data_IF_238336728038
#
_entry.id   IF_238336728038
#
_cell.length_a   1.000
_cell.length_b   1.000
_cell.length_c   1.000
_cell.angle_alpha   90.00
_cell.angle_beta   90.00
_cell.angle_gamma   90.00
#
_symmetry.space_group_name_H-M   'P 1'
#
loop_
_entity.id
_entity.type
_entity.pdbx_description
1 polymer ?
#
# COMPACT_ATOMS: atom_id res chain seq x y z
N UNK A 1 -1.43 12.85 -19.02
CA UNK A 1 -0.03 11.84 -18.28
C UNK A 1 -0.59 10.72 -17.55
N UNK A 2 -0.80 9.69 -18.49
CA UNK A 2 -0.57 8.67 -16.87
C UNK A 2 0.57 8.27 -16.17
N UNK A 3 0.95 9.06 -15.21
CA UNK A 3 2.45 8.38 -14.57
C UNK A 3 2.31 6.92 -13.90
N UNK A 4 3.44 6.42 -14.52
CA UNK A 4 3.12 4.54 -13.97
C UNK A 4 3.28 4.65 -12.99
N UNK A 5 2.67 3.76 -12.58
CA UNK A 5 3.05 3.67 -10.94
C UNK A 5 4.14 2.17 -10.79
N UNK A 6 5.26 2.66 -9.78
CA UNK A 6 6.28 1.83 -9.52
C UNK A 6 6.39 1.13 -8.18
N UNK A 7 6.69 -0.29 -8.01
CA UNK A 7 6.14 -0.73 -6.46
C UNK A 7 7.06 -1.95 -6.39
N UNK A 8 6.54 -2.76 -5.07
CA UNK A 8 7.19 -3.87 -4.29
C UNK A 8 6.02 -5.01 -4.85
N UNK A 9 6.36 -5.69 -5.80
CA UNK A 9 5.90 -7.34 -5.77
C UNK A 9 6.92 -8.33 -5.63
N UNK A 10 6.16 -9.33 -4.96
CA UNK A 10 7.25 -10.38 -4.39
C UNK A 10 8.30 -10.16 -3.91
N UNK A 11 8.69 -8.84 -3.41
CA UNK A 11 10.48 -8.63 -3.62
C UNK A 11 10.45 -7.80 -4.28
N UNK A 12 10.54 -7.75 -5.68
CA UNK A 12 10.77 -7.17 -6.63
C UNK A 12 10.36 -5.76 -6.94
N UNK A 13 10.88 -4.69 -7.08
CA UNK A 13 10.73 -3.86 -7.32
C UNK A 13 10.45 -3.23 -8.95
N UNK A 14 9.16 -3.16 -9.25
CA UNK A 14 8.31 -2.91 -10.65
C UNK A 14 8.39 -1.45 -10.89
N UNK A 15 8.87 -1.19 -11.71
CA UNK A 15 8.99 0.04 -12.34
C UNK A 15 7.54 0.84 -13.69
N UNK A 16 6.33 -0.30 -13.63
CA UNK A 16 5.35 0.16 -14.48
C UNK A 16 4.26 -0.79 -13.33
N UNK A 17 3.39 -0.17 -13.83
CA UNK A 17 1.83 -1.07 -13.82
C UNK A 17 1.46 -2.47 -14.83
N UNK A 18 2.28 -2.06 -16.36
CA UNK A 18 2.38 -2.84 -17.30
C UNK A 18 3.40 -3.65 -16.67
N UNK A 19 4.64 -3.86 -16.29
CA UNK A 19 5.60 -4.42 -15.50
C UNK A 19 4.93 -5.83 -14.72
N UNK A 20 3.76 -5.33 -13.39
CA UNK A 20 3.13 -5.76 -12.70
C UNK A 20 2.36 -6.53 -13.57
N UNK A 21 1.76 -6.22 -13.99
CA UNK A 21 0.42 -7.27 -15.29
C UNK A 21 1.34 -8.09 -15.49
N UNK A 22 2.53 -8.00 -16.20
CA UNK A 22 2.99 -8.82 -16.74
C UNK A 22 3.54 -10.39 -15.77
N UNK A 23 4.15 -9.33 -14.76
CA UNK A 23 4.40 -10.36 -13.85
C UNK A 23 3.06 -11.15 -13.15
N UNK A 24 1.93 -10.94 -12.97
CA UNK A 24 1.25 -11.46 -12.40
C UNK A 24 0.52 -12.84 -13.60
N UNK A 25 0.73 -12.37 -15.17
CA UNK A 25 0.32 -13.42 -16.14
C UNK A 25 1.40 -14.30 -15.44
N UNK A 26 2.38 -14.47 -15.72
CA UNK A 26 3.18 -15.13 -15.06
C UNK A 26 3.28 -15.94 -14.07
N UNK A 27 3.00 -15.70 -13.30
CA UNK A 27 2.70 -16.04 -11.72
C UNK A 27 1.43 -17.11 -12.13
N UNK A 28 0.40 -16.20 -12.70
CA UNK A 28 -0.89 -16.78 -12.86
C UNK A 28 -0.55 -18.64 -13.44
N UNK A 29 0.14 -18.55 -14.48
CA UNK A 29 0.82 -19.77 -15.34
C UNK A 29 1.71 -20.52 -14.43
N UNK A 30 2.32 -20.28 -13.19
CA UNK A 30 3.46 -20.51 -12.60
C UNK A 30 4.69 -20.58 -13.29
N UNK A 31 5.02 -19.53 -14.44
CA UNK A 31 6.33 -19.39 -15.62
C UNK A 31 7.54 -18.79 -14.31
N UNK A 32 8.41 -19.70 -13.95
CA UNK A 32 9.39 -19.00 -12.81
C UNK A 32 9.72 -17.48 -13.82
N UNK A 33 10.06 -16.56 -13.21
CA UNK A 33 10.87 -15.50 -14.02
C UNK A 33 11.61 -14.59 -12.77
N UNK A 34 12.70 -13.78 -13.46
CA UNK A 34 13.25 -13.12 -12.79
C UNK A 34 13.81 -11.79 -13.22
N UNK A 35 13.94 -10.75 -12.41
CA UNK A 35 13.66 -9.26 -12.82
C UNK A 35 14.99 -8.26 -12.47
N UNK A 36 15.20 -7.51 -13.74
CA UNK A 36 16.79 -6.61 -13.90
C UNK A 36 17.67 -7.42 -13.57
N UNK A 37 18.29 -8.62 -13.48
CA UNK A 37 19.35 -9.26 -13.25
C UNK A 37 20.32 -8.96 -13.70
N UNK A 38 20.43 -8.59 -14.68
CA UNK A 38 21.87 -7.68 -15.34
C UNK A 38 21.84 -6.84 -16.74
N UNK A 39 22.70 -6.46 -16.99
CA UNK A 39 22.84 -5.17 -17.92
C UNK A 39 23.58 -6.18 -19.45
N UNK A 40 23.55 -6.03 -20.59
CA UNK A 40 24.07 -6.04 -22.07
C UNK A 40 24.58 -5.13 -22.54
N UNK A 41 26.07 -4.50 -22.74
CA UNK A 41 26.62 -3.96 -23.91
C UNK A 41 25.99 -4.38 -25.44
N UNK A 42 25.26 -3.21 -25.37
CA UNK A 42 24.73 -3.40 -27.02
C UNK A 42 25.80 -2.48 -27.93
N UNK A 43 26.67 -2.16 -27.41
CA UNK A 43 27.99 -1.23 -28.53
C UNK A 43 27.80 -0.05 -28.00
N UNK A 44 25.94 1.02 -28.39
CA UNK A 44 26.05 2.19 -28.03
C UNK A 44 25.70 2.70 -26.70
N UNK A 45 24.76 1.53 -26.20
CA UNK A 45 24.45 1.70 -24.86
C UNK A 45 24.54 0.45 -23.39
N UNK A 46 24.44 0.85 -22.75
CA UNK A 46 23.95 -0.28 -21.66
C UNK A 46 22.89 -0.47 -21.45
N UNK A 47 22.32 -1.67 -21.80
CA UNK A 47 20.86 -2.22 -21.80
C UNK A 47 20.22 -2.96 -20.86
N UNK A 48 19.03 -3.06 -20.36
CA UNK A 48 18.77 -3.90 -19.08
C UNK A 48 16.92 -4.02 -19.16
N UNK A 49 17.00 -5.05 -19.65
CA UNK A 49 15.61 -5.80 -19.89
C UNK A 49 15.07 -6.07 -18.25
N UNK A 50 13.49 -6.12 -18.81
CA UNK A 50 12.89 -6.46 -17.45
C UNK A 50 12.72 -7.42 -17.08
N UNK A 51 12.11 -8.70 -17.40
CA UNK A 51 12.19 -9.66 -17.48
C UNK A 51 13.25 -11.09 -17.77
N UNK A 52 13.75 -11.48 -17.21
CA UNK A 52 14.29 -12.99 -17.71
C UNK A 52 13.95 -14.10 -17.26
N UNK A 53 14.30 -14.85 -18.44
CA UNK A 53 14.07 -16.65 -18.24
C UNK A 53 15.06 -17.57 -18.83
N UNK A 54 15.08 -18.40 -17.34
CA UNK A 54 16.26 -19.39 -17.67
C UNK A 54 15.62 -21.14 -17.71
N UNK A 55 16.70 -21.78 -18.21
CA UNK A 55 15.95 -22.78 -18.25
C UNK A 55 16.77 -23.70 -16.91
N UNK A 56 16.17 -25.15 -17.10
CA UNK A 56 16.64 -25.75 -15.54
C UNK A 56 18.10 -26.17 -15.11
N UNK A 57 18.86 -25.57 -16.35
CA UNK A 57 19.94 -25.52 -15.81
C UNK A 57 21.14 -24.24 -15.58
N UNK A 58 20.06 -23.18 -15.78
CA UNK A 58 20.39 -22.22 -14.88
C UNK A 58 21.09 -21.12 -16.22
N UNK A 59 20.74 -21.62 -17.34
CA UNK A 59 21.41 -20.77 -18.35
C UNK A 59 20.37 -19.55 -18.79
N UNK A 60 20.48 -18.65 -19.54
CA UNK A 60 19.76 -17.51 -19.81
C UNK A 60 19.43 -18.01 -21.63
N UNK A 61 17.83 -18.00 -20.97
CA UNK A 61 17.00 -18.69 -22.45
C UNK A 61 16.35 -17.45 -23.09
N UNK A 62 16.54 -16.62 -22.51
CA UNK A 62 14.96 -15.47 -23.29
C UNK A 62 15.10 -14.22 -22.19
N UNK A 63 14.88 -13.07 -22.65
CA UNK A 63 14.93 -11.64 -22.13
C UNK A 63 13.18 -11.30 -22.85
N UNK A 64 12.43 -10.04 -21.77
CA UNK A 64 11.56 -9.51 -22.40
C UNK A 64 11.42 -8.22 -21.47
N UNK A 65 11.00 -7.25 -22.96
CA UNK A 65 11.00 -6.22 -22.29
C UNK A 65 9.35 -5.80 -22.10
N UNK A 66 9.50 -5.22 -21.55
CA UNK A 66 7.60 -4.38 -21.38
C UNK A 66 7.63 -2.54 -21.76
N UNK A 67 7.18 -2.37 -22.73
CA UNK A 67 6.34 -1.44 -23.36
C UNK A 67 5.31 -0.73 -22.91
N UNK A 68 5.74 0.49 -23.28
CA UNK A 68 4.16 1.59 -23.58
C UNK A 68 3.69 1.66 -24.65
N UNK A 69 2.50 2.34 -25.26
CA UNK A 69 2.28 2.44 -26.30
C UNK A 69 3.05 3.81 -27.28
N UNK A 70 3.94 4.15 -26.54
CA UNK A 70 4.78 4.89 -27.52
C UNK A 70 5.38 4.49 -28.47
N UNK A 71 5.45 5.02 -29.98
CA UNK A 71 5.98 4.66 -30.68
C UNK A 71 7.49 4.96 -30.82
N UNK A 72 7.90 5.48 -30.72
CA UNK A 72 9.62 5.44 -30.73
C UNK A 72 10.13 4.84 -29.78
N UNK A 73 9.76 4.77 -28.00
CA UNK A 73 10.19 3.86 -27.57
C UNK A 73 10.20 2.42 -28.04
N UNK A 74 8.97 2.04 -28.63
CA UNK A 74 8.64 0.85 -29.31
C UNK A 74 10.21 0.19 -30.17
N UNK A 75 10.13 1.40 -30.77
CA UNK A 75 10.80 0.81 -32.11
C UNK A 75 12.84 1.01 -31.43
N UNK A 76 13.04 1.91 -30.36
CA UNK A 76 13.93 2.25 -29.44
C UNK A 76 14.43 0.74 -28.94
N UNK A 77 13.33 0.29 -28.30
CA UNK A 77 13.53 -1.14 -27.53
C UNK A 77 13.86 -2.17 -28.72
N UNK A 78 13.17 -2.51 -29.84
CA UNK A 78 13.29 -3.54 -30.52
C UNK A 78 15.11 -3.54 -31.41
N UNK A 79 15.43 -2.34 -31.48
CA UNK A 79 16.86 -2.32 -31.72
C UNK A 79 17.70 -2.59 -30.85
N UNK A 80 17.44 -2.39 -29.38
CA UNK A 80 18.25 -2.68 -28.67
C UNK A 80 18.43 -4.71 -28.28
N UNK A 81 16.78 -4.88 -28.55
CA UNK A 81 16.67 -6.16 -28.34
C UNK A 81 17.14 -7.13 -29.25
N UNK A 82 17.37 -7.01 -30.57
CA UNK A 82 17.94 -7.19 -32.01
C UNK A 82 19.41 -7.21 -31.60
N UNK A 83 19.55 -6.17 -31.18
CA UNK A 83 21.56 -6.18 -30.82
C UNK A 83 21.35 -6.77 -29.48
N UNK A 84 21.03 -7.36 -28.83
CA UNK A 84 21.20 -8.65 -27.65
C UNK A 84 20.99 -9.70 -28.78
N UNK A 85 19.98 -10.01 -29.06
CA UNK A 85 19.93 -11.61 -30.06
C UNK A 85 21.27 -12.23 -30.89
N UNK A 86 21.53 -10.48 -31.33
CA UNK A 86 22.88 -10.66 -32.55
C UNK A 86 23.87 -10.75 -31.89
N UNK A 87 24.70 -10.28 -30.77
CA UNK A 87 25.56 -10.09 -29.61
C UNK A 87 25.62 -11.38 -28.92
N UNK A 88 24.45 -11.94 -28.40
CA UNK A 88 24.56 -12.80 -26.97
C UNK A 88 24.13 -14.28 -27.43
N UNK A 89 22.77 -13.87 -28.98
CA UNK A 89 22.38 -15.49 -29.14
C UNK A 89 21.34 -15.57 -27.82
N UNK A 90 21.02 -14.41 -27.62
CA UNK A 90 19.84 -14.53 -26.12
C UNK A 90 18.48 -14.32 -27.43
N UNK A 91 17.37 -15.15 -27.29
CA UNK A 91 15.92 -14.91 -27.54
C UNK A 91 15.37 -13.71 -27.17
N UNK A 92 15.28 -12.41 -27.61
CA UNK A 92 14.23 -11.56 -26.86
C UNK A 92 12.80 -11.27 -27.36
N UNK A 93 11.92 -10.90 -26.77
CA UNK A 93 10.57 -10.76 -26.94
C UNK A 93 10.30 -9.28 -26.24
N UNK A 94 9.60 -8.14 -27.17
CA UNK A 94 8.83 -7.12 -26.50
C UNK A 94 7.31 -7.16 -26.79
N UNK A 95 7.39 -7.08 -25.35
CA UNK A 95 5.11 -6.89 -24.90
C UNK A 95 5.14 -5.22 -24.73
N UNK A 96 3.95 -4.94 -25.50
CA UNK A 96 3.67 -3.92 -25.42
C UNK A 96 2.49 -3.91 -24.80
N UNK A 97 1.18 -2.80 -24.34
CA UNK A 97 0.08 -2.80 -24.02
C UNK A 97 -1.14 -3.78 -24.73
N UNK A 98 -0.94 -3.60 -26.60
CA UNK A 98 -1.97 -4.76 -27.13
C UNK A 98 -1.44 -5.65 -26.98
N UNK A 99 -0.54 -6.41 -26.53
CA UNK A 99 0.71 -8.32 -26.57
C UNK A 99 -0.08 -8.50 -24.99
N UNK A 100 0.09 -7.29 -24.02
CA UNK A 100 -0.40 -7.42 -22.81
C UNK A 100 -2.33 -7.94 -22.57
N UNK A 101 -2.86 -6.85 -23.54
CA UNK A 101 -4.12 -7.07 -23.48
C UNK A 101 -4.70 -8.55 -24.52
N UNK A 102 -4.45 -9.17 -25.46
CA UNK A 102 -4.10 -10.17 -25.96
C UNK A 102 -4.10 -11.52 -24.70
N UNK A 103 -2.70 -11.17 -24.51
CA UNK A 103 -2.29 -12.18 -23.03
C UNK A 103 -3.40 -12.48 -22.16
N UNK A 104 -4.69 -11.34 -21.82
CA UNK A 104 -5.19 -11.48 -20.61
C UNK A 104 -6.81 -12.26 -21.37
N UNK A 105 -6.55 -12.19 -22.56
CA UNK A 105 -8.66 -12.76 -23.02
C UNK A 105 -8.87 -14.05 -22.36
N UNK A 106 -7.88 -14.69 -22.08
CA UNK A 106 -8.60 -16.51 -21.52
C UNK A 106 -8.31 -15.94 -20.08
N UNK A 107 -8.45 -15.04 -19.42
CA UNK A 107 -7.74 -14.91 -17.96
C UNK A 107 -8.99 -14.71 -17.65
N UNK A 108 -9.34 -15.37 -15.96
CA UNK A 108 -10.42 -15.49 -15.42
C UNK A 108 -10.21 -13.47 -15.03
N UNK A 109 -9.57 -12.87 -14.80
CA UNK A 109 -9.70 -11.11 -14.44
C UNK A 109 -8.99 -10.57 -15.87
N UNK A 110 -9.47 -9.37 -16.09
CA UNK A 110 -8.82 -8.36 -17.18
C UNK A 110 -7.74 -7.22 -16.85
N UNK A 111 -7.12 -7.35 -17.70
CA UNK A 111 -6.15 -5.98 -17.31
C UNK A 111 -6.30 -5.12 -16.54
N UNK A 112 -7.87 -4.49 -16.96
CA UNK A 112 -8.08 -3.81 -16.18
C UNK A 112 -7.78 -3.73 -15.03
N UNK A 113 -8.28 -4.99 -14.35
CA UNK A 113 -9.06 -4.95 -13.11
C UNK A 113 -7.26 -4.91 -12.18
N UNK A 114 -6.07 -5.97 -13.05
CA UNK A 114 -4.85 -5.88 -12.58
C UNK A 114 -4.39 -4.61 -11.97
N UNK A 115 -4.24 -3.61 -13.05
CA UNK A 115 -3.99 -2.46 -13.32
C UNK A 115 -4.43 -1.12 -12.22
N UNK A 116 -6.13 -1.47 -11.87
CA UNK A 116 -6.82 -1.28 -10.75
C UNK A 116 -5.95 -1.79 -9.61
N UNK A 117 -5.93 -3.47 -9.49
CA UNK A 117 -5.41 -3.41 -8.14
C UNK A 117 -3.80 -2.76 -7.93
N UNK A 118 -3.07 -2.92 -8.83
CA UNK A 118 -1.95 -1.87 -8.44
C UNK A 118 -1.60 -0.80 -8.03
N UNK A 119 -2.81 0.22 -8.85
CA UNK A 119 -3.01 1.27 -8.42
C UNK A 119 -3.60 1.90 -7.30
N UNK A 120 -4.44 1.21 -6.77
CA UNK A 120 -4.87 1.12 -5.14
C UNK A 120 -4.28 -0.03 -4.27
N UNK A 121 -2.88 -0.40 -4.80
CA UNK A 121 -2.21 -1.23 -3.63
C UNK A 121 -1.03 -0.23 -2.63
N UNK A 122 -1.42 -0.92 -1.19
CA UNK A 122 -0.18 0.12 -0.80
C UNK A 122 1.24 -0.35 -0.66
N UNK A 123 1.55 -0.75 -1.57
CA UNK A 123 3.22 -1.38 -2.43
C UNK A 123 3.48 -0.22 -3.44
N UNK A 124 2.25 0.21 -3.89
CA UNK A 124 2.51 0.86 -5.40
C UNK A 124 2.65 2.42 -5.53
N UNK A 125 3.55 3.25 -5.79
CA UNK A 125 3.45 4.60 -5.78
C UNK A 125 3.16 5.35 -7.24
N UNK A 126 3.32 6.54 -7.40
CA UNK A 126 3.25 7.17 -8.89
C UNK A 126 5.09 7.76 -8.37
N UNK A 127 5.30 7.81 -7.68
CA UNK A 127 6.72 8.39 -7.18
C UNK A 127 8.05 7.22 -7.32
N UNK A 128 8.67 7.22 -8.70
CA UNK A 128 9.79 6.27 -8.52
C UNK A 128 10.76 5.75 -7.59
N UNK A 129 11.39 4.98 -6.93
CA UNK A 129 12.19 5.38 -6.72
C UNK A 129 13.59 5.46 -6.65
N UNK A 130 14.21 6.75 -6.68
CA UNK A 130 15.41 7.12 -7.55
C UNK A 130 16.76 6.94 -5.91
N UNK A 131 16.91 6.05 -5.27
CA UNK A 131 17.86 5.47 -4.59
C UNK A 131 18.20 4.38 -4.35
N UNK A 132 19.76 4.31 -3.96
CA UNK A 132 20.60 2.99 -4.15
C UNK A 132 19.94 1.81 -5.28
N UNK A 133 19.78 0.96 -5.04
CA UNK A 133 19.64 -0.48 -6.09
C UNK A 133 18.29 -0.32 -6.79
N UNK A 134 17.45 0.84 -6.17
CA UNK A 134 16.28 0.50 -6.50
C UNK A 134 15.90 1.75 -7.70
N UNK A 135 16.94 2.69 -8.20
CA UNK A 135 16.77 3.73 -9.02
C UNK A 135 17.64 2.94 -10.55
N UNK A 136 17.22 3.18 -11.55
CA UNK A 136 16.61 2.60 -12.41
C UNK A 136 18.60 2.57 -13.43
N UNK A 137 19.05 3.65 -13.04
CA UNK A 137 20.12 4.02 -13.18
C UNK A 137 21.56 3.12 -11.79
N UNK A 138 20.74 2.60 -11.19
CA UNK A 138 21.80 2.06 -9.93
C UNK A 138 22.94 1.38 -11.15
N UNK A 139 24.34 1.72 -10.59
CA UNK A 139 25.38 1.06 -11.34
C UNK A 139 25.59 1.21 -12.99
N UNK A 140 25.00 2.00 -13.22
CA UNK A 140 25.13 2.44 -14.81
C UNK A 140 26.22 3.59 -14.73
N UNK A 141 27.43 3.44 -15.53
CA UNK A 141 28.53 4.81 -15.57
C UNK A 141 28.18 5.41 -16.72
N UNK A 142 27.80 6.67 -17.55
CA UNK A 142 28.33 7.64 -18.28
C UNK A 142 29.35 7.42 -18.91
N UNK A 143 29.05 6.94 -20.57
CA UNK A 143 30.60 6.85 -21.08
C UNK A 143 31.28 8.35 -21.10
N UNK A 144 32.33 8.45 -21.87
CA UNK A 144 33.09 9.67 -21.48
C UNK A 144 32.71 10.69 -22.93
N UNK A 145 32.01 9.77 -23.84
CA UNK A 145 31.02 10.88 -24.85
C UNK A 145 30.26 11.61 -23.76
N UNK A 146 29.56 10.61 -23.19
CA UNK A 146 28.06 11.30 -22.56
C UNK A 146 28.47 12.01 -21.35
N UNK A 147 29.67 11.83 -21.02
CA UNK A 147 30.20 13.27 -19.31
C UNK A 147 30.40 14.44 -20.37
N UNK A 148 31.35 14.13 -21.54
CA UNK A 148 31.67 15.66 -22.61
C UNK A 148 30.71 15.88 -23.10
N UNK A 149 29.36 15.88 -23.42
CA UNK A 149 28.33 16.51 -23.69
C UNK A 149 27.26 17.12 -22.76
N UNK A 150 27.22 16.61 -21.58
CA UNK A 150 26.67 16.92 -20.60
C UNK A 150 27.59 17.88 -19.71
N UNK A 151 29.06 17.98 -19.83
CA UNK A 151 29.90 19.37 -19.75
C UNK A 151 29.67 20.73 -20.67
N UNK A 152 29.62 20.43 -21.55
CA UNK A 152 29.48 21.19 -22.93
C UNK A 152 28.16 21.71 -22.88
N UNK A 153 27.15 21.16 -22.84
CA UNK A 153 25.70 21.65 -22.29
C UNK A 153 25.70 22.67 -20.61
N UNK A 154 26.07 21.59 -19.92
CA UNK A 154 25.95 22.25 -18.79
C UNK A 154 26.23 24.00 -19.00
N UNK A 155 28.05 23.95 -19.52
CA UNK A 155 28.77 25.23 -19.61
C UNK A 155 27.47 25.86 -20.25
N UNK A 156 27.37 25.42 -21.61
CA UNK A 156 26.20 26.28 -22.56
C UNK A 156 24.98 27.09 -21.36
N UNK A 157 24.25 26.13 -20.86
CA UNK A 157 23.33 26.86 -19.62
C UNK A 157 24.01 27.45 -18.20
N UNK A 158 24.95 27.51 -18.59
CA UNK A 158 25.72 28.79 -17.69
C UNK A 158 26.34 30.00 -18.27
N UNK A 159 26.52 30.07 -19.13
CA UNK A 159 26.71 31.29 -20.27
C UNK A 159 25.59 32.18 -20.46
N UNK A 160 24.42 31.29 -20.63
CA UNK A 160 23.06 31.98 -20.85
C UNK A 160 22.58 32.59 -20.05
N UNK A 161 22.01 34.07 -19.76
CA UNK A 161 21.13 34.62 -18.43
C UNK A 161 19.86 33.76 -19.03
N UNK A 162 19.92 32.78 -18.31
CA UNK A 162 18.30 32.46 -18.53
C UNK A 162 18.00 31.47 -16.98
N UNK A 163 16.19 31.18 -17.11
CA UNK A 163 15.74 30.83 -15.89
C UNK A 163 16.60 30.26 -15.46
N UNK A 164 16.75 29.25 -16.34
CA UNK A 164 17.61 27.83 -15.91
C UNK A 164 19.24 28.06 -14.76
N UNK A 165 19.77 28.82 -15.46
CA UNK A 165 20.93 29.31 -14.81
C UNK A 165 20.16 30.03 -13.33
N UNK A 166 19.20 30.65 -13.51
CA UNK A 166 18.61 31.15 -11.93
C UNK A 166 18.20 30.47 -11.44
N UNK A 167 17.81 29.34 -11.67
CA UNK A 167 17.44 28.07 -10.54
C UNK A 167 18.74 27.62 -9.89
N UNK A 168 19.37 27.13 -11.00
CA UNK A 168 21.17 26.49 -10.58
C UNK A 168 21.57 27.43 -9.67
N UNK A 169 22.04 28.63 -9.69
CA UNK A 169 22.70 29.53 -8.36
C UNK A 169 21.45 29.50 -7.32
N UNK A 170 19.95 29.91 -6.78
CA UNK A 170 19.08 29.67 -6.25
C UNK A 170 19.30 28.06 -5.51
N UNK A 171 19.27 26.95 -6.42
CA UNK A 171 19.98 25.83 -5.64
C UNK A 171 21.12 25.92 -4.77
N UNK A 172 21.94 26.33 -5.54
CA UNK A 172 23.17 26.55 -4.92
C UNK A 172 23.13 27.83 -3.63
N UNK A 173 22.57 28.82 -3.56
CA UNK A 173 22.30 29.29 -2.17
C UNK A 173 21.52 28.45 -0.93
N UNK A 174 20.54 27.90 -1.49
CA UNK A 174 19.86 26.72 -0.98
C UNK A 174 20.78 25.78 0.08
N UNK A 175 21.73 25.29 -1.21
CA UNK A 175 22.58 23.97 -0.60
C UNK A 175 23.50 24.14 -0.15
N UNK A 176 24.91 24.87 -0.82
CA UNK A 176 25.86 25.37 -0.35
C UNK A 176 25.80 26.31 0.98
N UNK A 177 25.60 27.72 0.44
CA UNK A 177 25.82 28.76 1.74
C UNK A 177 24.96 28.56 3.31
N UNK A 178 24.05 28.13 2.70
CA UNK A 178 23.19 27.47 4.38
C UNK A 178 23.52 26.27 4.76
N UNK A 179 24.42 25.60 4.16
CA UNK A 179 24.83 24.22 5.05
C UNK A 179 26.45 24.22 5.69
N UNK A 180 27.23 25.22 4.68
CA UNK A 180 28.49 25.20 5.43
C UNK A 180 28.63 25.25 6.57
N UNK A 181 29.27 24.26 7.80
CA UNK A 181 29.40 25.22 9.21
C UNK A 181 28.62 24.95 9.80
N UNK A 182 27.27 24.41 9.40
CA UNK A 182 26.36 23.63 10.44
C UNK A 182 26.68 22.62 11.40
N UNK A 183 26.65 22.32 12.47
CA UNK A 183 26.73 21.21 13.56
C UNK A 183 26.29 20.73 12.94
N UNK A 184 26.80 19.25 12.66
CA UNK A 184 25.42 17.98 12.54
C UNK A 184 24.84 17.60 13.67
N UNK A 185 23.73 17.83 13.95
CA UNK A 185 22.96 17.32 15.29
C UNK A 185 22.97 16.07 15.86
N UNK A 186 23.93 16.21 16.55
CA UNK A 186 24.19 14.51 17.31
C UNK A 186 23.36 13.73 17.23
N UNK A 187 23.60 12.31 16.87
CA UNK A 187 22.72 10.89 17.53
C UNK A 187 22.88 10.41 18.67
N UNK A 188 22.01 9.38 18.84
CA UNK A 188 21.77 9.21 20.46
C UNK A 188 20.78 7.89 19.86
N UNK A 189 21.15 6.72 20.97
CA UNK A 189 20.65 5.50 20.64
C UNK A 189 19.50 5.61 21.13
N UNK A 190 18.18 5.33 21.00
CA UNK A 190 16.80 5.33 22.00
C UNK A 190 16.52 3.30 21.62
N UNK A 191 15.42 3.34 22.84
CA UNK A 191 14.57 1.83 22.75
C UNK A 191 13.57 2.09 22.33
N UNK A 192 12.75 1.43 21.38
CA UNK A 192 11.71 1.54 20.42
C UNK A 192 11.15 1.17 21.82
N UNK A 193 9.95 1.83 21.76
CA UNK A 193 8.78 1.76 22.47
C UNK A 193 7.52 0.26 22.49
N UNK A 194 7.85 -0.34 21.52
CA UNK A 194 7.06 -1.38 20.66
C UNK A 194 7.81 -2.77 21.03
N UNK A 195 9.25 -2.73 20.67
CA UNK A 195 9.82 -4.13 20.73
C UNK A 195 11.01 -4.01 21.57
N UNK A 196 11.25 -2.65 22.25
CA UNK A 196 12.50 -2.39 23.01
C UNK A 196 13.71 -2.51 22.57
N UNK A 197 14.47 -2.84 21.04
CA UNK A 197 15.48 -2.51 19.90
C UNK A 197 15.52 -1.23 20.36
N UNK A 198 17.19 -1.35 20.50
CA UNK A 198 17.87 -0.18 19.96
C UNK A 198 17.95 0.38 19.03
N UNK A 199 17.84 1.79 18.37
CA UNK A 199 17.92 2.55 17.44
C UNK A 199 18.67 3.61 17.17
N UNK A 200 19.24 4.23 16.70
CA UNK A 200 19.71 5.29 16.25
C UNK A 200 18.72 6.50 15.91
N UNK A 201 19.08 7.45 16.71
CA UNK A 201 18.05 8.59 15.90
C UNK A 201 18.81 9.98 16.18
N UNK A 202 18.77 11.19 15.89
CA UNK A 202 19.09 12.78 15.71
C UNK A 202 18.56 13.09 17.06
N UNK A 203 19.27 13.18 17.89
CA UNK A 203 18.29 14.15 19.70
C UNK A 203 17.52 14.90 19.16
N UNK A 204 17.28 15.76 18.29
CA UNK A 204 15.84 16.76 17.83
C UNK A 204 14.39 16.31 17.71
N UNK A 205 15.00 14.58 16.86
CA UNK A 205 14.17 13.82 16.41
C UNK A 205 13.13 12.85 17.92
N UNK A 206 11.82 13.16 16.87
CA UNK A 206 10.43 13.20 17.73
C UNK A 206 10.03 11.75 17.72
N UNK A 207 11.16 10.41 16.97
CA UNK A 207 10.60 9.35 16.82
C UNK A 207 10.72 8.35 18.12
N UNK A 208 9.85 7.60 18.08
CA UNK A 208 10.13 6.68 19.22
C UNK A 208 9.89 5.33 19.27
N UNK A 209 9.55 4.57 18.01
CA UNK A 209 9.75 3.59 17.24
C UNK A 209 10.98 3.40 16.39
N UNK A 210 11.65 1.95 16.09
CA UNK A 210 12.54 1.30 15.62
C UNK A 210 12.26 1.61 14.15
N UNK A 211 10.66 1.15 13.65
CA UNK A 211 10.61 1.27 12.22
C UNK A 211 8.84 1.84 12.24
N UNK A 212 8.76 1.72 10.87
CA UNK A 212 7.23 2.00 10.66
C UNK A 212 5.86 1.32 11.36
N UNK A 213 6.76 -0.27 10.80
CA UNK A 213 6.30 -1.19 11.04
C UNK A 213 6.01 -1.90 13.09
N UNK A 214 6.83 -1.13 13.60
CA UNK A 214 6.58 -0.78 14.97
C UNK A 214 5.49 0.20 15.43
N UNK A 215 5.65 1.80 14.75
CA UNK A 215 4.70 2.26 14.89
C UNK A 215 3.33 2.04 14.69
N UNK A 216 3.35 1.13 13.20
CA UNK A 216 1.53 0.89 12.82
C UNK A 216 1.33 -0.64 13.80
N UNK A 217 1.77 -1.36 14.31
CA UNK A 217 1.07 -2.30 15.26
C UNK A 217 1.04 -1.72 16.83
N UNK A 218 1.63 -0.93 17.02
CA UNK A 218 1.45 -0.01 18.34
C UNK A 218 0.10 0.71 17.62
N UNK A 219 0.09 1.78 17.04
CA UNK A 219 -1.48 2.07 16.73
C UNK A 219 -2.59 1.34 16.45
N UNK A 220 -2.45 0.18 16.13
CA UNK A 220 -3.65 -0.59 15.55
C UNK A 220 -3.84 -0.87 17.05
N UNK A 221 -2.64 -1.75 18.05
CA UNK A 221 -3.17 -2.05 18.88
C UNK A 221 -3.86 -1.03 20.33
N UNK A 222 -3.21 0.26 20.01
CA UNK A 222 -4.12 1.52 20.99
C UNK A 222 -5.71 1.94 20.21
N UNK A 223 -5.67 1.74 18.76
CA UNK A 223 -7.27 1.98 17.88
C UNK A 223 -7.98 0.64 18.68
N UNK A 224 -7.68 -0.47 18.96
CA UNK A 224 -8.11 -1.64 19.49
C UNK A 224 -8.69 -1.41 20.78
N UNK A 225 -7.53 -1.26 21.52
CA UNK A 225 -8.04 -0.97 22.80
C UNK A 225 -9.32 0.54 23.37
N UNK A 226 -9.37 1.45 22.53
CA UNK A 226 -9.90 2.47 22.15
C UNK A 226 -11.00 1.58 21.78
N UNK A 227 -11.20 1.25 20.78
CA UNK A 227 -12.42 0.56 20.67
C UNK A 227 -13.28 -0.49 21.42
N UNK A 228 -12.69 -1.27 22.16
CA UNK A 228 -13.03 -2.03 22.81
C UNK A 228 -13.38 -1.54 24.28
N UNK A 229 -12.67 -0.04 24.76
CA UNK A 229 -13.36 0.74 25.91
C UNK A 229 -14.63 1.20 25.63
N UNK A 230 -14.69 2.12 24.51
CA UNK A 230 -15.56 2.55 23.94
C UNK A 230 -16.89 1.62 23.69
N UNK A 231 -16.62 0.42 23.27
CA UNK A 231 -17.70 -0.79 23.38
C UNK A 231 -18.61 -0.82 24.61
N UNK A 232 -17.34 -1.22 25.69
CA UNK A 232 -17.83 -1.88 26.59
C UNK A 232 -18.54 -0.44 27.86
N UNK A 233 -18.49 0.66 27.55
CA UNK A 233 -18.96 1.73 27.99
C UNK A 233 -20.14 1.76 27.43
N UNK A 234 -20.33 1.73 25.58
CA UNK A 234 -21.83 1.77 25.12
C UNK A 234 -22.60 0.70 25.40
N UNK A 235 -22.31 -0.78 25.60
CA UNK A 235 -23.05 -2.11 26.40
C UNK A 235 -23.40 -1.32 27.28
N UNK A 236 -22.57 -1.20 28.91
CA UNK A 236 -23.31 -0.61 29.69
C UNK A 236 -24.06 0.38 29.72
N UNK A 237 -24.26 1.14 29.03
CA UNK A 237 -25.26 2.09 28.72
C UNK A 237 -26.74 1.70 28.40
N UNK A 238 -26.60 1.34 27.33
CA UNK A 238 -27.47 -0.29 26.50
C UNK A 238 -28.54 -0.98 27.72
N UNK A 239 -27.53 -1.80 28.44
CA UNK A 239 -27.89 -2.94 29.71
C UNK A 239 -28.67 -1.66 30.86
N UNK A 240 -28.45 -0.50 31.05
CA UNK A 240 -28.83 0.38 32.07
C UNK A 240 -30.19 1.42 31.97
N UNK A 241 -29.53 1.17 30.25
CA UNK A 241 -31.34 1.81 29.50
C UNK A 241 -32.15 0.73 29.47
N UNK A 242 -32.08 -0.54 29.30
CA UNK A 242 -32.96 -1.65 29.40
C UNK A 242 -33.46 -2.05 30.05
N UNK A 243 -33.25 -1.82 31.09
CA UNK A 243 -33.16 -2.17 32.80
C UNK A 243 -34.72 -0.54 33.31
N UNK A 244 -33.69 0.53 32.82
CA UNK A 244 -35.12 1.37 33.25
C UNK A 244 -36.40 1.40 32.27
N UNK A 245 -35.68 1.05 30.53
CA UNK A 245 -37.02 1.25 30.15
C UNK A 245 -38.05 -0.26 30.50
N UNK A 246 -37.57 -1.48 30.54
CA UNK A 246 -38.28 -2.52 31.03
C UNK A 246 -39.21 -1.79 32.59
N UNK A 247 -38.68 -1.17 33.48
CA UNK A 247 -39.15 -1.02 34.55
C UNK A 247 -40.22 0.08 34.12
N UNK A 248 -40.18 1.12 33.61
CA UNK A 248 -41.00 2.66 32.54
C UNK A 248 -42.10 1.63 31.83
N UNK A 249 -42.18 1.04 31.24
CA UNK A 249 -43.03 0.02 30.24
C UNK A 249 -43.07 -1.21 30.74
N UNK A 250 -43.76 -1.69 32.16
CA UNK A 250 -43.96 -3.29 32.60
C UNK A 250 -44.79 -3.70 31.96
N UNK A 251 -46.30 -3.05 31.74
CA UNK A 251 -47.29 -3.17 31.48
C UNK A 251 -46.79 -3.86 29.50
N UNK A 252 -46.03 -2.97 28.90
CA UNK A 252 -45.48 -3.65 27.43
C UNK A 252 -45.25 -4.80 27.70
N UNK A 253 -44.19 -4.77 28.48
CA UNK A 253 -43.20 -5.80 28.43
C UNK A 253 -43.25 -6.92 29.07
N UNK A 254 -44.27 -7.05 30.11
CA UNK A 254 -44.89 -8.31 30.55
C UNK A 254 -45.69 -8.65 29.62
N UNK A 255 -47.10 -8.00 28.83
CA UNK A 255 -47.79 -8.65 27.60
C UNK A 255 -47.01 -9.21 26.41
N UNK A 256 -45.70 -8.82 25.99
CA UNK A 256 -45.45 -8.95 25.45
C UNK A 256 -44.84 -10.39 25.00
N UNK A 257 -45.87 -10.94 23.47
CA UNK A 257 -45.22 -12.52 23.76
C UNK A 257 -44.10 -13.04 22.81
N UNK A 258 -43.82 -14.10 23.02
CA UNK A 258 -42.71 -14.16 22.58
C UNK A 258 -42.64 -14.49 21.41
N UNK A 259 -43.30 -14.68 20.03
CA UNK A 259 -43.06 -14.88 18.69
C UNK A 259 -43.75 -13.21 18.16
N UNK A 260 -44.35 -12.31 18.95
CA UNK A 260 -43.95 -10.58 18.73
C UNK A 260 -43.15 -9.73 19.06
N UNK A 261 -42.00 -10.44 19.88
CA UNK A 261 -40.85 -9.46 20.29
C UNK A 261 -40.80 -8.10 19.09
N UNK A 262 -39.98 -8.41 18.37
CA UNK A 262 -39.70 -7.63 17.16
C UNK A 262 -40.34 -5.98 16.88
N UNK A 263 -41.79 -6.53 16.60
CA UNK A 263 -43.09 -5.40 16.46
C UNK A 263 -43.40 -4.66 18.50
N UNK A 264 -43.14 -5.33 19.63
CA UNK A 264 -43.75 -5.05 20.62
C UNK A 264 -42.74 -3.64 20.98
N UNK A 265 -41.25 -4.63 21.14
CA UNK A 265 -40.45 -3.70 21.50
C UNK A 265 -39.42 -2.89 20.45
N UNK A 266 -40.21 -2.15 19.53
CA UNK A 266 -39.75 -1.75 18.40
C UNK A 266 -38.88 -0.43 18.94
N UNK A 267 -40.58 0.62 20.18
CA UNK A 267 -39.86 1.24 20.48
C UNK A 267 -38.30 1.39 21.13
N UNK A 268 -38.13 0.50 22.08
CA UNK A 268 -37.07 0.37 23.05
C UNK A 268 -35.76 0.47 21.51
N UNK A 269 -36.03 -0.55 20.43
CA UNK A 269 -34.82 -0.34 19.70
C UNK A 269 -35.17 0.93 19.14
N UNK A 270 -35.81 1.26 18.55
CA UNK A 270 -35.47 3.27 18.06
C UNK A 270 -34.66 4.04 19.26
N UNK A 271 -35.49 3.91 20.47
CA UNK A 271 -34.61 4.79 21.36
C UNK A 271 -33.08 4.43 21.58
N UNK A 272 -32.30 2.83 21.79
CA UNK A 272 -31.48 2.67 21.47
C UNK A 272 -30.66 3.12 20.56
N UNK A 273 -31.05 3.01 19.15
CA UNK A 273 -31.16 3.22 17.97
C UNK A 273 -30.00 5.16 18.18
N UNK A 274 -31.00 5.82 18.57
CA UNK A 274 -31.16 7.38 18.24
C UNK A 274 -30.31 7.82 19.37
N UNK A 275 -30.12 6.84 20.59
CA UNK A 275 -29.14 6.98 21.55
C UNK A 275 -27.79 6.94 21.29
N UNK A 276 -27.42 5.54 20.67
CA UNK A 276 -26.33 5.00 21.23
C UNK A 276 -26.06 4.39 19.42
N UNK A 277 -26.53 5.05 18.59
CA UNK A 277 -26.12 4.05 17.41
C UNK A 277 -26.44 2.42 17.24
N UNK A 278 -27.01 1.76 18.19
CA UNK A 278 -27.52 0.33 17.73
C UNK A 278 -28.86 0.07 17.35
N UNK A 279 -28.55 -0.92 16.26
CA UNK A 279 -29.65 -1.16 15.86
C UNK A 279 -29.98 -2.44 15.88
N UNK A 280 -28.69 -3.47 15.78
CA UNK A 280 -28.67 -4.62 15.55
C UNK A 280 -29.03 -5.71 17.05
N UNK A 281 -29.76 -6.33 16.93
CA UNK A 281 -30.81 -6.92 18.34
C UNK A 281 -29.24 -8.13 18.88
N UNK A 282 -28.46 -8.47 18.23
CA UNK A 282 -27.34 -9.55 18.31
C UNK A 282 -26.17 -8.30 19.16
N UNK A 283 -26.43 -7.28 19.06
CA UNK A 283 -25.34 -6.63 19.82
C UNK A 283 -26.35 -5.97 20.86
N UNK A 284 -27.77 -5.42 20.91
CA UNK A 284 -28.43 -5.21 22.06
C UNK A 284 -27.50 -6.43 23.17
N UNK A 285 -28.00 -7.95 22.29
CA UNK A 285 -28.21 -8.85 22.98
C UNK A 285 -27.18 -9.31 24.33
N UNK A 286 -25.68 -8.62 23.53
CA UNK A 286 -24.61 -9.07 23.81
C UNK A 286 -24.22 -7.53 25.00
N UNK A 287 -25.02 -6.54 24.38
CA UNK A 287 -24.19 -5.58 26.02
C UNK A 287 -25.10 -6.14 27.06
N UNK A 288 -26.32 -6.61 26.61
CA UNK A 288 -27.15 -7.21 28.44
C UNK A 288 -26.67 -8.57 28.94
N UNK A 289 -25.80 -9.36 28.06
CA UNK A 289 -25.35 -11.10 28.53
C UNK A 289 -23.72 -11.26 28.39
N UNK A 290 -23.18 -10.11 27.91
CA UNK A 290 -22.11 -10.66 27.25
C UNK A 290 -21.79 -11.03 25.55
N UNK A 291 -23.00 -12.01 25.70
CA UNK A 291 -22.87 -13.11 24.45
C UNK A 291 -24.09 -12.75 23.38
N UNK A 292 -24.28 -12.83 22.46
CA UNK A 292 -25.75 -13.14 21.56
C UNK A 292 -26.72 -14.26 22.17
N UNK A 293 -27.81 -13.97 23.14
CA UNK A 293 -28.60 -14.92 23.68
C UNK A 293 -30.20 -14.42 22.37
N UNK A 294 -29.54 -13.66 21.72
CA UNK A 294 -31.00 -13.48 21.24
C UNK A 294 -32.41 -12.56 22.16
N UNK A 295 -33.44 -12.73 21.25
CA UNK A 295 -34.10 -11.63 21.19
C UNK A 295 -35.10 -12.09 22.22
N UNK A 296 -35.42 -13.10 22.66
CA UNK A 296 -36.26 -14.00 23.04
C UNK A 296 -35.50 -13.95 25.25
N UNK A 297 -34.44 -14.57 24.98
CA UNK A 297 -33.79 -14.31 26.30
C UNK A 297 -33.27 -12.51 26.34
N UNK A 298 -33.38 -11.96 25.69
CA UNK A 298 -33.75 -10.24 26.04
C UNK A 298 -35.37 -10.06 26.69
N UNK A 299 -36.26 -10.75 25.88
CA UNK A 299 -37.43 -10.32 26.50
C UNK A 299 -38.22 -10.98 27.98
N UNK A 300 -36.75 -12.33 28.21
CA UNK A 300 -37.42 -12.75 29.49
C UNK A 300 -36.47 -12.13 30.46
N UNK A 301 -35.46 -11.52 30.33
CA UNK A 301 -34.58 -11.06 30.93
C UNK A 301 -35.46 -9.64 31.73
N UNK A 302 -36.37 -8.61 30.52
CA UNK A 302 -37.00 -8.09 30.77
C UNK A 302 -38.03 -7.95 32.02
N UNK A 303 -38.70 -9.54 31.38
CA UNK A 303 -39.62 -9.70 32.12
C UNK A 303 -39.71 -10.01 33.77
N UNK A 304 -38.08 -10.91 34.04
CA UNK A 304 -37.70 -10.70 35.66
C UNK A 304 -37.15 -9.37 36.18
N UNK A 305 -36.54 -8.31 35.07
CA UNK A 305 -36.53 -7.03 35.89
C UNK A 305 -38.02 -6.44 36.10
N UNK A 306 -38.76 -6.63 36.05
CA UNK A 306 -40.02 -6.34 36.05
C UNK A 306 -40.46 -6.45 37.71
N UNK A 307 -40.58 -8.31 37.31
CA UNK A 307 -40.75 -8.97 38.28
C UNK A 307 -40.78 -8.58 39.68
N UNK A 308 -38.74 -8.31 39.62
CA UNK A 308 -38.08 -9.24 40.27
C UNK A 308 -38.14 -7.49 41.61
N UNK A 309 -38.24 -6.15 40.83
CA UNK A 309 -37.74 -4.95 41.55
C UNK A 309 -36.28 -4.57 41.69
N UNK A 310 -35.45 -5.56 40.69
CA UNK A 310 -34.17 -5.87 41.01
C UNK A 310 -33.62 -4.24 40.85
N UNK A 311 -33.66 -3.74 42.01
CA UNK A 311 -32.57 -2.58 42.38
C UNK A 311 -31.54 -2.82 42.39
#
# INVERSE_FOLDING_TARGET
MNRGYAGFYKGFYLRSSYEYAYAKYLDFYSIPWSYEDRTFDIGYKLYKPDFFFYDQDGNLKRVVEIISRNLDAKKNAMKALEKIESIYGIKSDLISYEELLNMYIDLPFSLNSILTEWINSNTATINKAAYGKFNGHYNLRHSDEAKKRIGEHTKKLWATENVTKQKMLEGLRKSGLAQKGKIKTPREIRKCIKCNREFEVLKTSKQSYCSILCSAQNAIKLATDAYVNKRRETHKEIKDYIINWSILNEQVVLSTPLNKISTTIYPLVNDIYRKFGVKDFRVISKAVFGEDRGRKELILFMKKVCNEKIC
#
